data_IF_523218979005
#
_entry.id   IF_523218979005
#
_cell.length_a   1.000
_cell.length_b   1.000
_cell.length_c   1.000
_cell.angle_alpha   90.00
_cell.angle_beta   90.00
_cell.angle_gamma   90.00
#
_symmetry.space_group_name_H-M   'P 1'
#
loop_
_entity.id
_entity.type
_entity.pdbx_description
1 polymer ?
#
# COMPACT_ATOMS: atom_id res chain seq x y z
N UNK A 1 -25.27 -13.36 9.90
CA UNK A 1 -24.06 -12.51 9.36
C UNK A 1 -22.77 -11.70 9.96
N UNK A 2 -21.77 -11.51 10.71
CA UNK A 2 -21.22 -10.77 11.24
C UNK A 2 -20.76 -9.95 10.64
N UNK A 3 -20.79 -8.32 10.50
CA UNK A 3 -20.58 -7.17 9.21
C UNK A 3 -19.11 -7.34 9.49
N UNK A 4 -18.50 -7.47 8.36
CA UNK A 4 -17.04 -7.35 8.61
C UNK A 4 -16.48 -5.88 8.84
N UNK A 5 -15.60 -5.80 10.29
CA UNK A 5 -15.26 -4.83 10.86
C UNK A 5 -14.20 -3.51 9.42
N UNK A 6 -14.36 -2.09 9.69
CA UNK A 6 -13.93 -1.63 8.76
C UNK A 6 -12.24 -1.92 8.00
N UNK A 7 -11.52 -2.58 9.25
CA UNK A 7 -9.90 -3.05 8.56
C UNK A 7 -10.09 -3.71 7.73
N UNK A 8 -11.14 -5.13 8.34
CA UNK A 8 -11.42 -6.25 7.19
C UNK A 8 -11.83 -5.63 5.94
N UNK A 9 -12.36 -4.75 6.11
CA UNK A 9 -13.26 -4.59 4.66
C UNK A 9 -11.76 -3.62 3.96
N UNK A 10 -11.21 -2.52 4.55
CA UNK A 10 -9.78 -2.08 3.84
C UNK A 10 -9.01 -3.52 3.64
N UNK A 11 -8.58 -3.98 4.35
CA UNK A 11 -7.55 -5.11 4.21
C UNK A 11 -8.11 -5.82 2.71
N UNK A 12 -9.47 -6.42 2.92
CA UNK A 12 -9.80 -7.41 1.86
C UNK A 12 -9.80 -6.19 0.21
N UNK A 13 -10.89 -5.45 0.33
CA UNK A 13 -10.75 -4.45 -1.03
C UNK A 13 -9.20 -3.94 -1.38
N UNK A 14 -8.74 -2.88 -0.25
CA UNK A 14 -7.28 -2.78 -0.88
C UNK A 14 -6.36 -3.62 -1.04
N UNK A 15 -6.47 -4.65 -0.19
CA UNK A 15 -5.10 -5.55 -0.85
C UNK A 15 -5.74 -6.60 -1.79
N UNK A 16 -7.37 -6.75 -2.52
CA UNK A 16 -7.19 -6.98 -3.56
C UNK A 16 -6.78 -5.99 -4.90
N UNK A 17 -6.98 -4.96 -4.56
CA UNK A 17 -6.88 -3.69 -5.70
C UNK A 17 -5.49 -4.03 -5.63
N UNK A 18 -4.47 -3.61 -5.14
CA UNK A 18 -2.85 -3.67 -5.02
C UNK A 18 -2.34 -5.05 -5.05
N UNK A 19 -2.93 -5.97 -5.08
CA UNK A 19 -2.67 -7.33 -5.58
C UNK A 19 -3.02 -7.29 -7.37
N UNK A 20 -4.29 -6.90 -7.54
CA UNK A 20 -4.43 -6.52 -9.19
C UNK A 20 -3.39 -5.72 -9.86
N UNK A 21 -3.51 -4.83 -9.50
CA UNK A 21 -2.26 -3.56 -10.09
C UNK A 21 -0.97 -4.09 -10.25
N UNK A 22 -0.55 -4.36 -9.32
CA UNK A 22 0.94 -4.77 -9.18
C UNK A 22 0.74 -6.34 -10.28
N UNK A 23 0.10 -6.85 -10.28
CA UNK A 23 0.16 -7.93 -11.52
C UNK A 23 0.17 -7.21 -12.72
N UNK A 24 -1.12 -6.05 -12.91
CA UNK A 24 -1.34 -5.93 -14.04
C UNK A 24 0.10 -4.55 -14.55
N UNK A 25 0.00 -4.11 -13.75
CA UNK A 25 1.74 -2.96 -13.89
C UNK A 25 3.00 -3.85 -14.11
N UNK A 26 2.95 -5.33 -14.52
CA UNK A 26 4.25 -5.87 -15.06
C UNK A 26 4.05 -5.76 -16.39
N UNK A 27 2.22 -5.77 -16.99
CA UNK A 27 2.39 -5.12 -18.00
C UNK A 27 2.57 -4.10 -19.15
N UNK A 28 2.75 -3.14 -18.17
CA UNK A 28 3.33 -1.64 -18.88
C UNK A 28 4.81 -1.61 -18.24
N UNK A 29 5.43 -1.70 -16.96
CA UNK A 29 7.03 -1.93 -17.14
C UNK A 29 7.00 -3.08 -15.99
N UNK A 30 8.14 -3.64 -16.56
CA UNK A 30 9.30 -5.03 -15.71
C UNK A 30 10.65 -4.51 -15.28
N UNK A 31 10.68 -2.98 -15.74
CA UNK A 31 12.06 -3.07 -15.26
C UNK A 31 12.89 -2.65 -13.73
N UNK A 32 13.62 -3.26 -13.60
CA UNK A 32 14.04 -3.17 -11.82
C UNK A 32 15.23 -2.39 -11.66
N UNK A 33 16.10 -1.40 -13.14
CA UNK A 33 16.75 -0.42 -12.81
C UNK A 33 16.74 0.36 -11.77
N UNK A 34 17.86 1.22 -11.42
CA UNK A 34 17.65 1.68 -10.15
C UNK A 34 18.88 2.94 -10.08
N UNK A 35 18.72 4.15 -9.88
CA UNK A 35 19.58 5.41 -9.69
C UNK A 35 19.30 5.99 -11.44
N UNK A 36 20.50 6.64 -11.60
CA UNK A 36 20.58 7.72 -12.72
C UNK A 36 20.24 6.39 -13.86
N UNK A 37 19.96 4.92 -13.93
CA UNK A 37 19.62 4.55 -15.06
C UNK A 37 18.34 4.29 -14.94
N UNK A 38 17.24 4.38 -14.28
CA UNK A 38 16.01 4.11 -13.94
C UNK A 38 15.28 4.69 -14.67
N UNK A 39 14.29 3.64 -15.15
CA UNK A 39 13.49 3.76 -16.67
C UNK A 39 12.17 3.81 -15.87
N UNK A 40 11.01 4.10 -16.29
CA UNK A 40 9.51 4.01 -15.86
C UNK A 40 8.58 4.16 -16.98
N UNK A 41 7.33 3.91 -16.95
CA UNK A 41 6.32 4.04 -17.89
C UNK A 41 4.99 4.33 -16.96
N UNK A 42 4.19 4.82 -17.50
CA UNK A 42 2.85 5.43 -17.04
C UNK A 42 1.62 4.17 -16.71
N UNK A 43 1.34 3.94 -15.91
CA UNK A 43 0.22 2.80 -16.35
C UNK A 43 -0.85 3.85 -16.27
N UNK A 44 -1.74 3.40 -16.60
CA UNK A 44 -3.27 4.06 -17.93
C UNK A 44 -2.90 5.48 -18.15
N UNK A 45 -1.90 5.67 -18.53
CA UNK A 45 -0.96 6.69 -18.46
C UNK A 45 -0.97 7.74 -17.95
N UNK A 46 -1.09 8.22 -16.46
CA UNK A 46 -1.25 8.54 -15.26
C UNK A 46 -0.02 8.04 -14.57
N UNK A 47 0.19 6.92 -14.43
CA UNK A 47 0.59 6.69 -12.66
C UNK A 47 2.49 5.83 -13.23
N UNK A 48 2.81 6.97 -12.20
CA UNK A 48 4.16 6.17 -12.65
C UNK A 48 4.39 4.71 -12.11
N UNK A 49 4.99 3.90 -12.92
CA UNK A 49 5.17 2.12 -12.66
C UNK A 49 7.06 1.86 -12.87
N UNK A 50 7.35 1.24 -12.59
CA UNK A 50 8.01 0.05 -12.34
C UNK A 50 8.36 -1.42 -12.29
N UNK A 51 9.01 -2.08 -12.68
CA UNK A 51 9.17 -3.64 -11.79
C UNK A 51 8.96 -3.53 -9.98
N UNK A 52 9.93 -2.47 -9.59
CA UNK A 52 9.74 -2.37 -8.22
C UNK A 52 8.22 -1.97 -7.20
N UNK A 53 7.80 -0.91 -8.58
CA UNK A 53 6.54 -0.13 -7.77
C UNK A 53 5.75 -1.53 -7.88
N UNK A 54 5.61 -2.57 -8.61
CA UNK A 54 4.36 -3.42 -9.09
C UNK A 54 4.73 -4.53 -8.07
N UNK A 55 6.21 -5.00 -8.12
CA UNK A 55 6.26 -6.31 -6.68
C UNK A 55 5.93 -5.37 -5.26
N UNK A 56 6.03 -3.93 -4.98
CA UNK A 56 5.78 -3.55 -3.29
C UNK A 56 4.14 -3.74 -3.74
N UNK A 57 3.78 -3.29 -4.54
CA UNK A 57 1.92 -3.13 -4.78
C UNK A 57 1.79 -4.59 -4.72
N UNK A 58 2.21 -5.94 -5.20
CA UNK A 58 1.52 -6.85 -5.12
C UNK A 58 2.10 -7.82 -3.52
N UNK A 59 3.01 -7.02 -3.37
CA UNK A 59 3.21 -7.93 -2.11
C UNK A 59 2.31 -7.46 -0.95
N UNK A 60 2.20 -6.27 -0.86
CA UNK A 60 1.42 -5.81 0.20
C UNK A 60 -0.33 -5.99 0.09
N UNK A 61 -0.38 -5.81 -1.11
CA UNK A 61 -1.73 -6.34 -1.79
C UNK A 61 -2.20 -7.83 -1.08
N UNK A 62 -1.11 -8.61 -1.14
CA UNK A 62 -1.24 -10.28 -0.54
C UNK A 62 -1.09 -10.19 0.78
N UNK A 63 -0.14 -9.24 1.35
CA UNK A 63 -0.73 -9.63 2.74
C UNK A 63 -1.44 -8.82 3.36
N UNK A 64 -2.65 -7.55 2.76
CA UNK A 64 -3.83 -7.64 3.05
C UNK A 64 -4.68 -8.72 3.16
N UNK A 65 -4.46 -9.88 1.75
CA UNK A 65 -5.49 -10.49 1.97
C UNK A 65 -5.04 -11.94 2.70
N UNK A 66 -4.16 -12.15 2.98
CA UNK A 66 -3.78 -12.66 3.93
C UNK A 66 -4.35 -12.52 5.79
N UNK A 67 -4.25 -10.97 6.00
CA UNK A 67 -4.20 -10.23 7.05
C UNK A 67 -5.65 -10.04 7.46
N UNK A 68 -6.44 -9.96 6.55
CA UNK A 68 -8.03 -9.66 6.47
C UNK A 68 -9.05 -10.22 7.52
N UNK A 69 -8.36 -11.19 7.86
CA UNK A 69 -8.87 -12.68 8.96
C UNK A 69 -8.93 -12.20 10.51
N UNK A 70 -7.13 -11.83 10.46
CA UNK A 70 -7.32 -12.29 11.77
C UNK A 70 -5.60 -10.80 12.08
N UNK A 71 -5.29 -10.53 11.36
CA UNK A 71 -4.90 -8.79 11.26
C UNK A 71 -5.14 -7.56 10.83
N UNK A 72 -6.21 -7.99 10.39
CA UNK A 72 -6.87 -6.55 9.55
C UNK A 72 -6.55 -5.18 10.44
N UNK A 73 -6.47 -4.90 11.20
CA UNK A 73 -6.56 -3.90 12.32
C UNK A 73 -4.99 -3.15 11.84
N UNK A 74 -4.28 -4.38 12.27
CA UNK A 74 -2.57 -4.06 12.74
C UNK A 74 -2.43 -3.21 10.92
N UNK A 75 -2.93 -4.64 10.15
CA UNK A 75 -2.33 -4.27 8.60
C UNK A 75 -2.97 -2.81 8.14
N UNK A 76 -4.54 -2.48 8.21
CA UNK A 76 -4.61 -1.32 8.17
C UNK A 76 -3.98 -0.03 8.64
N UNK A 77 -3.74 -0.54 9.91
CA UNK A 77 -3.04 0.82 10.56
C UNK A 77 -1.28 0.63 9.48
N UNK A 78 -0.80 -0.35 9.66
CA UNK A 78 0.54 -0.34 9.42
C UNK A 78 0.59 0.25 8.01
N UNK A 79 -0.52 -0.28 7.17
CA UNK A 79 0.03 0.11 5.41
C UNK A 79 -0.34 1.70 5.08
N UNK A 80 -1.37 2.18 6.23
CA UNK A 80 -2.39 3.40 6.31
C UNK A 80 -0.98 4.12 6.69
N UNK A 81 -0.02 4.21 7.46
CA UNK A 81 1.05 4.75 7.90
C UNK A 81 1.80 4.26 7.33
N UNK A 82 2.23 3.70 6.46
CA UNK A 82 3.29 3.94 5.62
C UNK A 82 2.92 4.25 4.24
N UNK A 83 1.89 4.08 4.10
CA UNK A 83 1.21 4.93 2.54
C UNK A 83 1.31 6.65 2.69
N UNK A 84 1.02 7.29 4.14
CA UNK A 84 1.12 8.10 4.20
C UNK A 84 2.10 9.22 4.57
N UNK A 85 3.28 8.47 4.50
CA UNK A 85 4.80 8.70 4.42
C UNK A 85 5.53 8.53 3.10
N UNK A 86 5.20 7.28 2.65
CA UNK A 86 5.47 7.49 0.95
C UNK A 86 5.20 8.62 0.34
N UNK A 87 3.89 8.93 0.61
CA UNK A 87 3.08 9.87 -0.03
C UNK A 87 3.61 11.68 0.44
N UNK A 88 3.92 11.66 1.46
CA UNK A 88 4.53 13.20 1.96
C UNK A 88 6.04 13.21 1.25
N UNK A 89 6.75 11.85 1.49
CA UNK A 89 7.80 12.02 0.69
C UNK A 89 7.70 12.27 -1.09
N UNK A 90 6.76 11.55 -1.15
CA UNK A 90 6.95 11.35 -3.21
C UNK A 90 6.84 12.94 -3.46
N UNK A 91 5.62 13.83 -2.13
CA UNK A 91 5.17 15.15 -2.67
C UNK A 91 6.73 15.94 -2.44
N UNK A 92 7.54 15.81 -1.40
CA UNK A 92 9.02 16.33 -0.99
C UNK A 92 10.12 16.34 -2.44
N UNK A 93 9.75 14.97 -2.86
CA UNK A 93 10.92 14.72 -3.75
C UNK A 93 10.41 14.68 -5.11
N UNK A 94 9.29 15.04 -5.31
CA UNK A 94 8.91 15.51 -6.81
C UNK A 94 8.86 16.88 -7.38
N UNK A 95 9.58 16.87 -8.53
CA UNK A 95 10.10 18.12 -8.58
C UNK A 95 10.33 18.50 -10.17
N UNK A 96 9.47 19.15 -11.10
CA UNK A 96 9.31 19.16 -12.40
C UNK A 96 7.88 18.84 -12.44
N UNK A 97 7.10 17.58 -11.70
CA UNK A 97 5.85 16.43 -11.76
C UNK A 97 6.07 15.03 -11.80
N UNK A 98 7.93 14.64 -11.11
CA UNK A 98 8.18 13.64 -11.30
C UNK A 98 9.04 13.12 -10.12
N UNK A 99 9.62 12.24 -10.12
CA UNK A 99 10.48 11.79 -8.57
C UNK A 99 10.75 10.88 -8.60
N UNK A 100 11.41 9.60 -7.78
CA UNK A 100 11.95 8.77 -7.27
C UNK A 100 12.02 8.94 -5.52
N UNK A 101 11.37 7.35 -5.44
CA UNK A 101 11.59 7.00 -4.07
C UNK A 101 12.93 5.79 -3.57
N UNK A 102 13.72 6.53 -3.25
CA UNK A 102 15.24 5.59 -2.77
C UNK A 102 15.95 5.35 -4.14
N UNK A 103 15.87 6.02 -5.50
CA UNK A 103 16.42 5.57 -6.98
C UNK A 103 15.66 4.49 -6.84
N UNK A 104 14.54 3.89 -6.87
CA UNK A 104 13.66 2.52 -7.23
C UNK A 104 12.87 3.01 -7.38
N UNK A 105 11.53 3.21 -6.71
CA UNK A 105 10.39 4.11 -7.39
C UNK A 105 10.11 4.79 -7.78
N UNK A 106 9.46 5.24 -8.78
CA UNK A 106 9.18 6.39 -9.62
C UNK A 106 8.17 6.27 -8.77
N UNK A 107 8.26 7.92 -9.15
CA UNK A 107 6.35 8.65 -8.13
C UNK A 107 6.27 9.84 -8.65
N UNK A 108 4.79 10.52 -9.00
CA UNK A 108 4.49 10.99 -9.79
C UNK A 108 3.29 12.15 -8.40
N UNK A 109 3.06 13.38 -8.78
CA UNK A 109 1.69 13.91 -8.37
C UNK A 109 0.85 13.05 -7.87
N UNK A 110 -0.21 12.20 -9.14
CA UNK A 110 -0.98 11.48 -8.68
C UNK A 110 -0.81 10.09 -7.89
N UNK A 111 0.23 9.63 -8.04
CA UNK A 111 0.76 8.95 -7.10
C UNK A 111 0.72 9.10 -5.96
N UNK A 112 1.25 10.13 -5.50
CA UNK A 112 1.28 10.66 -4.58
C UNK A 112 -0.08 10.87 -3.51
N UNK A 113 -0.76 11.42 -4.31
CA UNK A 113 -2.14 11.74 -3.75
C UNK A 113 -3.08 10.47 -3.61
N UNK A 114 -2.64 9.76 -4.81
CA UNK A 114 -3.83 8.03 -4.25
C UNK A 114 -3.31 7.36 -3.54
N UNK A 115 -1.64 7.60 -2.97
CA UNK A 115 -1.09 6.82 -1.70
C UNK A 115 -1.45 7.51 -0.29
N UNK A 116 -1.74 9.15 -0.61
CA UNK A 116 -2.55 9.76 0.93
C UNK A 116 -3.88 9.11 0.72
N UNK A 117 -4.93 9.25 -0.22
CA UNK A 117 -5.57 8.37 -0.11
C UNK A 117 -6.00 7.08 0.31
N UNK A 118 -4.99 6.51 -0.04
CA UNK A 118 -5.02 4.94 0.20
C UNK A 118 -4.70 4.92 2.25
N UNK A 119 -3.28 5.36 2.03
CA UNK A 119 -3.06 5.92 3.77
C UNK A 119 -4.48 6.51 4.36
N UNK A 120 -4.41 7.24 4.21
CA UNK A 120 -5.82 8.31 5.61
C UNK A 120 -6.94 7.63 5.74
N UNK A 121 -7.22 6.44 4.31
CA UNK A 121 -8.66 5.79 4.74
C UNK A 121 -7.84 4.06 5.34
N UNK A 122 -6.78 4.33 5.21
CA UNK A 122 -6.55 2.79 6.16
C UNK A 122 -6.26 3.26 7.60
N UNK A 123 -5.42 4.52 7.57
CA UNK A 123 -5.72 4.96 8.92
C UNK A 123 -6.60 5.04 10.10
N UNK A 124 -7.62 5.55 9.06
CA UNK A 124 -9.33 6.01 9.78
C UNK A 124 -9.79 4.44 9.76
N UNK A 125 -9.55 3.50 8.80
CA UNK A 125 -10.10 1.96 9.13
C UNK A 125 -9.93 1.07 10.15
N UNK A 126 -8.19 1.44 10.10
CA UNK A 126 -7.47 0.60 11.64
C UNK A 126 -8.22 1.78 13.13
N UNK A 127 -8.44 2.72 12.99
CA UNK A 127 -9.11 3.36 14.23
C UNK A 127 -10.22 2.93 14.65
N UNK A 128 -11.04 3.05 13.89
CA UNK A 128 -13.07 2.35 13.46
C UNK A 128 -12.74 0.93 14.08
N UNK A 129 -11.59 0.36 13.76
CA UNK A 129 -11.56 -0.98 14.51
C UNK A 129 -11.28 -1.69 15.69
N UNK A 130 -11.75 -2.20 16.88
CA UNK A 130 -11.21 -2.06 17.87
C UNK A 130 -9.95 -3.42 17.98
N UNK A 131 -9.10 -3.15 19.14
CA UNK A 131 -7.99 -3.71 19.51
C UNK A 131 -8.68 -5.51 19.89
N UNK A 132 -8.19 -6.67 19.46
CA UNK A 132 -8.36 -7.86 19.92
C UNK A 132 -8.29 -7.52 21.13
N UNK A 133 -9.26 -8.24 22.41
CA UNK A 133 -8.66 -8.47 23.48
C UNK A 133 -7.91 -9.58 23.82
N UNK A 134 -6.71 -9.29 23.96
CA UNK A 134 -5.81 -10.40 24.77
C UNK A 134 -6.48 -11.10 25.80
N UNK A 135 -7.37 -12.83 26.14
CA UNK A 135 -7.01 -13.54 26.96
C UNK A 135 -6.16 -13.79 27.72
N UNK A 136 -6.45 -13.23 28.82
CA UNK A 136 -5.62 -13.63 30.04
C UNK A 136 -5.10 -15.46 30.05
N UNK A 137 -4.39 -15.72 29.76
CA UNK A 137 -4.00 -17.38 30.20
C UNK A 137 -4.27 -17.68 31.34
N UNK A 138 -4.79 -18.10 32.21
CA UNK A 138 -4.59 -18.19 33.53
C UNK A 138 -3.65 -19.11 33.75
N UNK A 139 -2.82 -18.44 34.53
CA UNK A 139 -2.10 -19.47 34.93
C UNK A 139 -2.38 -20.83 35.80
N UNK A 140 -2.64 -21.87 35.40
CA UNK A 140 -2.85 -23.36 35.99
C UNK A 140 -1.84 -23.32 37.24
N UNK A 141 -1.50 -23.32 38.65
CA UNK A 141 -0.84 -23.18 39.37
C UNK A 141 -0.89 -24.79 39.56
#
# INVERSE_FOLDING_TARGET
MTTASPAQLYATLVGAALAIVGILGFFYDSGFATGSGLTHDHAFGVLAVNGWHNVLHLLTGLLGLICARRAARAYALCLGLAYVAIATWGFLATTDGAGTLLDLVPVNAEDNVLHLILGLTGLAAGAATPPAVAVPRGSTA
#
